data_IF_716314247231
#
_entry.id   IF_716314247231
#
_cell.length_a   1.000
_cell.length_b   1.000
_cell.length_c   1.000
_cell.angle_alpha   90.00
_cell.angle_beta   90.00
_cell.angle_gamma   90.00
#
_symmetry.space_group_name_H-M   'P 1'
#
loop_
_entity.id
_entity.type
_entity.pdbx_description
1 polymer ?
#
# COMPACT_ATOMS: atom_id res chain seq x y z
N UNK A 1 -17.76 18.74 42.42
CA UNK A 1 -17.88 17.40 42.29
C UNK A 1 -17.45 16.55 41.54
N UNK A 2 -16.08 15.98 42.18
CA UNK A 2 -14.88 15.09 40.91
C UNK A 2 -15.32 14.35 40.75
N UNK A 3 -15.46 14.08 39.12
CA UNK A 3 -16.03 12.82 38.58
C UNK A 3 -15.04 11.64 39.48
N UNK A 4 -15.16 11.16 40.11
CA UNK A 4 -13.97 9.47 40.14
C UNK A 4 -14.02 8.97 38.88
N UNK A 5 -12.63 9.06 38.31
CA UNK A 5 -12.48 8.33 37.12
C UNK A 5 -12.64 6.89 37.57
N UNK A 6 -14.03 6.39 36.48
CA UNK A 6 -14.44 4.80 36.87
C UNK A 6 -13.21 4.09 36.55
N UNK A 7 -13.10 3.03 37.26
CA UNK A 7 -11.73 2.02 36.66
C UNK A 7 -12.34 1.10 35.63
N UNK A 8 -11.37 1.20 34.80
CA UNK A 8 -11.62 0.14 33.57
C UNK A 8 -10.70 -0.97 33.56
N UNK A 9 -11.00 -2.13 32.95
CA UNK A 9 -10.77 -3.30 32.61
C UNK A 9 -9.76 -3.04 31.36
N UNK A 10 -8.50 -2.91 31.47
CA UNK A 10 -7.46 -3.24 30.36
C UNK A 10 -6.80 -4.45 30.02
N UNK A 11 -6.98 -5.32 28.73
CA UNK A 11 -6.15 -6.72 28.82
C UNK A 11 -5.41 -6.17 27.63
N UNK A 12 -3.74 -6.92 28.43
CA UNK A 12 -2.55 -6.45 27.48
C UNK A 12 -2.43 -8.02 27.15
N UNK A 13 -2.18 -8.10 25.78
CA UNK A 13 -2.26 -9.20 24.75
C UNK A 13 -1.03 -9.30 24.21
N UNK A 14 -0.12 -10.17 24.45
CA UNK A 14 0.99 -11.05 23.38
C UNK A 14 0.14 -11.98 23.05
N UNK A 15 0.48 -11.82 21.07
CA UNK A 15 -0.21 -13.26 20.23
C UNK A 15 0.74 -13.61 19.93
N UNK A 16 1.68 -15.10 19.68
CA UNK A 16 2.00 -16.11 18.56
C UNK A 16 0.89 -17.01 18.11
N UNK A 17 1.33 -17.18 16.86
CA UNK A 17 0.42 -18.06 16.20
C UNK A 17 0.02 -19.48 17.53
N UNK A 18 0.61 -20.57 17.74
CA UNK A 18 0.28 -21.25 18.92
C UNK A 18 -0.19 -20.71 20.14
N UNK A 19 0.09 -19.39 20.80
CA UNK A 19 0.28 -18.94 22.17
C UNK A 19 -0.17 -18.06 22.54
N UNK A 20 -1.15 -17.40 23.25
CA UNK A 20 -1.24 -15.89 23.23
C UNK A 20 -1.50 -15.78 25.25
N UNK A 21 -0.68 -15.31 25.51
CA UNK A 21 -0.52 -14.42 26.56
C UNK A 21 -1.51 -12.97 26.90
N UNK A 22 -2.32 -13.39 27.62
CA UNK A 22 -3.37 -12.12 28.18
C UNK A 22 -2.87 -11.90 29.78
N UNK A 23 -2.91 -10.31 29.69
CA UNK A 23 -2.55 -9.79 31.22
C UNK A 23 -3.80 -8.74 31.89
N UNK A 24 -4.42 -9.49 32.32
CA UNK A 24 -6.27 -8.52 32.30
C UNK A 24 -5.64 -7.95 33.84
N UNK A 25 -5.79 -6.28 33.83
CA UNK A 25 -5.49 -5.64 34.98
C UNK A 25 -7.03 -4.60 34.83
N UNK A 26 -6.27 -3.99 36.62
CA UNK A 26 -7.77 -3.09 36.36
C UNK A 26 -6.91 -1.68 36.96
N UNK A 27 -7.45 -0.96 36.07
CA UNK A 27 -6.90 0.63 35.69
C UNK A 27 -7.81 2.20 36.47
N UNK A 28 -6.91 3.09 36.60
CA UNK A 28 -7.43 4.07 36.88
C UNK A 28 -6.63 5.03 36.46
N UNK A 29 -7.31 6.34 35.38
CA UNK A 29 -6.57 6.89 34.62
C UNK A 29 -5.73 8.23 35.67
N UNK A 30 -4.59 7.91 35.05
CA UNK A 30 -3.38 8.56 36.25
C UNK A 30 -2.62 7.57 37.03
N UNK A 31 -3.20 6.30 36.67
CA UNK A 31 -1.88 5.35 37.55
C UNK A 31 -1.34 4.40 36.83
N UNK A 32 -0.24 3.63 37.44
CA UNK A 32 -0.06 2.24 36.25
C UNK A 32 -1.40 1.39 36.80
N UNK A 33 -1.49 0.31 35.86
CA UNK A 33 -2.14 -1.17 36.05
C UNK A 33 -2.16 -1.64 36.67
N UNK A 34 -3.20 -2.52 37.81
CA UNK A 34 -2.90 -3.18 38.35
C UNK A 34 -3.14 -4.75 38.07
N UNK A 35 -2.23 -5.56 37.87
CA UNK A 35 -2.53 -7.20 37.51
C UNK A 35 -3.81 -7.59 38.46
N UNK A 36 -4.94 -8.15 38.39
CA UNK A 36 -5.51 -9.10 38.64
C UNK A 36 -5.21 -10.40 38.35
N UNK A 37 -5.23 -10.79 36.87
CA UNK A 37 -4.73 -12.14 36.57
C UNK A 37 -3.77 -12.02 35.19
N UNK A 38 -2.68 -13.29 35.31
CA UNK A 38 -2.25 -13.80 33.69
C UNK A 38 -2.94 -15.17 33.59
N UNK A 39 -3.28 -15.17 31.82
CA UNK A 39 -4.11 -16.24 31.61
C UNK A 39 -2.84 -16.78 30.20
N UNK A 40 -2.72 -18.16 29.90
CA UNK A 40 -2.62 -18.31 28.64
C UNK A 40 -3.39 -18.95 28.09
N UNK A 41 -3.63 -18.84 26.57
CA UNK A 41 -4.98 -19.50 25.73
C UNK A 41 -4.16 -19.61 24.65
N UNK A 42 -5.19 -20.16 23.78
CA UNK A 42 -4.31 -20.78 22.10
C UNK A 42 -5.97 -19.92 21.01
N UNK A 43 -5.40 -19.52 20.04
CA UNK A 43 -6.09 -19.10 18.86
C UNK A 43 -7.23 -19.84 18.91
N UNK A 44 -7.53 -21.44 19.15
CA UNK A 44 -8.95 -21.72 19.12
C UNK A 44 -9.53 -21.69 20.47
N UNK A 45 -8.75 -21.59 21.31
CA UNK A 45 -9.53 -21.34 22.68
C UNK A 45 -10.28 -20.09 23.07
N UNK A 46 -9.84 -18.72 22.37
CA UNK A 46 -9.73 -17.84 22.64
C UNK A 46 -10.86 -16.98 23.04
N UNK A 47 -12.41 -16.95 22.19
CA UNK A 47 -13.15 -17.08 22.59
C UNK A 47 -14.10 -17.38 24.19
N UNK A 48 -13.78 -18.39 24.02
CA UNK A 48 -13.95 -19.46 25.08
C UNK A 48 -13.58 -18.75 26.16
N UNK A 49 -12.19 -18.35 26.67
CA UNK A 49 -11.79 -17.70 27.24
C UNK A 49 -11.61 -16.16 27.63
N UNK A 50 -11.95 -15.71 26.48
CA UNK A 50 -12.46 -14.49 27.19
C UNK A 50 -14.10 -14.17 27.56
N UNK A 51 -14.83 -15.02 27.74
CA UNK A 51 -16.35 -15.11 27.99
C UNK A 51 -16.31 -15.21 29.42
N UNK A 52 -15.13 -16.65 29.45
CA UNK A 52 -15.10 -16.82 30.89
C UNK A 52 -14.01 -16.15 32.29
N UNK A 53 -13.14 -15.28 31.59
CA UNK A 53 -12.32 -14.31 32.65
C UNK A 53 -12.05 -13.12 32.25
N UNK A 54 -12.78 -12.44 31.01
CA UNK A 54 -12.91 -11.14 30.81
C UNK A 54 -14.20 -10.50 30.79
N UNK A 55 -13.77 -9.29 32.24
CA UNK A 55 -15.75 -8.99 32.13
C UNK A 55 -15.77 -8.11 30.82
N UNK A 56 -17.09 -7.66 30.66
CA UNK A 56 -18.24 -7.25 30.10
C UNK A 56 -17.39 -5.48 29.60
N UNK A 57 -17.07 -5.12 28.72
CA UNK A 57 -16.71 -3.78 28.33
C UNK A 57 -15.49 -3.56 28.84
N UNK A 58 -14.41 -4.51 29.25
CA UNK A 58 -12.83 -4.36 29.46
C UNK A 58 -12.37 -4.02 27.36
N UNK A 59 -11.44 -3.85 27.70
CA UNK A 59 -10.48 -3.17 26.63
C UNK A 59 -9.28 -4.28 26.28
N UNK A 60 -8.83 -4.57 25.06
CA UNK A 60 -7.89 -5.26 24.82
C UNK A 60 -7.02 -4.72 24.25
N UNK A 61 -5.50 -4.84 24.36
CA UNK A 61 -4.33 -3.98 23.47
C UNK A 61 -3.84 -4.91 23.12
N UNK A 62 -3.55 -5.07 21.60
CA UNK A 62 -2.63 -5.86 21.08
C UNK A 62 -1.54 -5.41 20.38
N UNK A 63 0.28 -5.31 20.32
CA UNK A 63 0.79 -5.13 19.04
C UNK A 63 0.59 -5.51 17.69
N UNK A 64 0.45 -4.75 17.02
CA UNK A 64 0.82 -4.87 15.76
C UNK A 64 1.65 -5.80 15.40
N UNK A 65 0.89 -7.45 14.72
CA UNK A 65 1.58 -8.33 14.58
C UNK A 65 1.03 -8.88 12.95
N UNK A 66 1.64 -10.28 12.20
CA UNK A 66 0.56 -10.85 11.34
C UNK A 66 -0.76 -10.95 11.47
N UNK A 67 -1.08 -11.31 12.85
CA UNK A 67 -2.57 -12.59 13.03
C UNK A 67 -3.06 -10.67 14.28
N UNK A 68 -2.46 -10.02 14.60
CA UNK A 68 -3.37 -8.76 15.24
C UNK A 68 -4.73 -8.42 15.05
N UNK A 69 -4.76 -8.58 13.61
CA UNK A 69 -6.22 -8.38 13.05
C UNK A 69 -7.18 -8.53 13.17
N UNK A 70 -6.86 -9.99 12.83
CA UNK A 70 -8.00 -11.35 12.89
C UNK A 70 -8.19 -11.49 14.23
N UNK A 71 -6.96 -11.27 15.28
CA UNK A 71 -7.68 -11.78 16.56
C UNK A 71 -8.41 -10.62 17.07
N UNK A 72 -8.13 -9.43 16.73
CA UNK A 72 -8.94 -7.64 17.22
C UNK A 72 -10.34 -8.36 16.69
N UNK A 73 -10.72 -8.30 15.24
CA UNK A 73 -12.31 -8.59 14.59
C UNK A 73 -12.84 -10.03 15.45
N UNK A 74 -12.22 -11.08 15.92
CA UNK A 74 -12.24 -12.44 16.47
C UNK A 74 -13.32 -12.04 17.93
N UNK A 75 -12.20 -10.93 18.47
CA UNK A 75 -12.41 -10.50 19.82
C UNK A 75 -14.07 -9.15 19.74
N UNK A 76 -14.03 -8.61 18.80
CA UNK A 76 -14.94 -7.63 18.30
C UNK A 76 -16.44 -8.64 18.10
N UNK A 77 -16.48 -9.32 17.34
CA UNK A 77 -17.49 -10.39 16.66
C UNK A 77 -18.01 -11.57 17.91
N UNK A 78 -16.79 -11.21 19.00
CA UNK A 78 -17.43 -12.12 20.25
C UNK A 78 -18.21 -10.91 21.29
N UNK A 79 -18.46 -9.67 20.78
CA UNK A 79 -19.10 -8.64 22.04
C UNK A 79 -17.84 -7.72 22.96
N UNK A 80 -16.12 -8.32 22.52
CA UNK A 80 -15.56 -7.60 23.17
C UNK A 80 -14.20 -6.46 22.55
N UNK A 81 -14.41 -5.47 23.22
CA UNK A 81 -13.25 -4.21 22.77
C UNK A 81 -11.98 -4.73 22.20
N UNK A 82 -11.35 -4.11 21.20
CA UNK A 82 -10.01 -4.63 20.81
C UNK A 82 -9.60 -3.49 19.98
N UNK A 83 -7.98 -3.36 20.63
CA UNK A 83 -7.56 -2.06 19.74
C UNK A 83 -5.72 -2.33 19.33
N UNK A 84 -5.35 -2.21 18.49
CA UNK A 84 -4.12 -3.12 17.99
C UNK A 84 -3.33 -1.99 17.90
N UNK A 85 -1.86 -1.74 18.60
CA UNK A 85 -0.79 -0.48 18.78
C UNK A 85 0.32 -0.81 17.78
N UNK A 86 0.54 0.07 17.26
CA UNK A 86 1.75 0.33 16.76
C UNK A 86 2.81 0.09 17.74
N UNK A 87 4.15 -0.74 16.82
CA UNK A 87 5.46 -1.71 17.53
C UNK A 87 5.93 -0.76 18.16
N UNK A 88 6.39 0.90 18.07
CA UNK A 88 7.07 1.75 19.11
C UNK A 88 6.45 1.78 19.88
N UNK A 89 5.29 1.47 20.94
CA UNK A 89 5.05 1.52 21.85
C UNK A 89 5.46 1.27 23.16
N UNK A 90 6.80 0.08 22.69
CA UNK A 90 8.08 -0.40 23.68
C UNK A 90 9.13 0.15 23.32
N UNK A 91 9.42 1.03 22.14
CA UNK A 91 10.64 1.72 22.10
C UNK A 91 11.14 2.90 23.08
N UNK A 92 11.89 2.50 23.97
CA UNK A 92 12.67 3.42 24.67
C UNK A 92 12.60 2.48 26.22
N UNK A 93 11.89 1.53 26.46
CA UNK A 93 11.68 0.82 27.84
C UNK A 93 13.28 0.25 28.29
N UNK A 94 13.95 0.14 28.90
CA UNK A 94 15.42 -0.77 29.23
C UNK A 94 14.71 -1.99 28.89
N UNK A 95 14.90 -3.20 28.03
CA UNK A 95 14.48 -4.45 28.04
C UNK A 95 15.05 -5.49 29.36
N UNK A 96 14.12 -5.65 30.07
CA UNK A 96 14.75 -6.50 31.71
C UNK A 96 15.21 -7.50 31.16
N UNK A 97 16.11 -8.10 31.45
CA UNK A 97 16.66 -9.92 31.73
C UNK A 97 15.69 -10.81 31.76
N UNK A 98 14.90 -10.71 32.07
CA UNK A 98 13.19 -11.48 31.54
C UNK A 98 12.21 -11.15 31.09
N UNK A 99 12.43 -11.63 29.11
CA UNK A 99 11.64 -11.69 28.22
C UNK A 99 10.85 -12.39 28.40
N UNK A 100 9.71 -12.89 28.77
CA UNK A 100 8.30 -13.64 28.32
C UNK A 100 7.08 -13.27 28.12
N UNK A 101 6.56 -13.84 27.47
CA UNK A 101 5.47 -13.32 26.36
C UNK A 101 4.27 -12.85 28.08
N UNK A 102 3.97 -13.05 29.15
CA UNK A 102 3.04 -12.44 29.99
C UNK A 102 3.60 -11.21 30.37
N UNK A 103 4.99 -10.80 30.69
CA UNK A 103 5.41 -9.61 30.72
C UNK A 103 5.64 -8.30 29.35
N UNK A 104 5.39 -8.96 28.56
CA UNK A 104 5.06 -8.20 27.32
C UNK A 104 3.55 -7.85 27.11
N UNK A 105 2.51 -8.77 27.40
CA UNK A 105 1.69 -8.78 27.50
C UNK A 105 1.22 -7.30 28.41
N UNK A 106 1.87 -7.17 29.68
CA UNK A 106 2.02 -6.81 30.81
C UNK A 106 1.84 -5.27 30.49
N UNK A 107 3.30 -5.25 30.33
CA UNK A 107 3.74 -4.34 29.39
C UNK A 107 3.28 -2.80 28.57
N UNK A 108 2.28 -4.05 27.55
CA UNK A 108 1.51 -3.45 26.33
C UNK A 108 0.45 -2.60 27.36
N UNK A 109 -0.15 -3.45 28.50
CA UNK A 109 -1.83 -2.68 29.18
C UNK A 109 -0.80 -1.25 29.63
N UNK A 110 0.64 -1.75 30.54
CA UNK A 110 1.22 -0.48 31.08
C UNK A 110 1.07 1.31 30.38
N UNK A 111 2.10 0.54 28.61
CA UNK A 111 2.44 1.44 28.06
C UNK A 111 1.01 2.15 27.60
N UNK A 112 -0.11 1.45 27.42
CA UNK A 112 -1.60 2.01 26.75
C UNK A 112 -1.69 2.86 28.39
N UNK A 113 -1.50 2.25 29.65
CA UNK A 113 -2.14 3.01 30.28
C UNK A 113 -1.54 4.81 30.83
N UNK A 114 -0.05 4.25 30.17
CA UNK A 114 0.62 5.76 30.38
C UNK A 114 0.44 6.83 29.08
N UNK A 115 -0.01 6.39 28.14
CA UNK A 115 -0.32 7.13 27.10
C UNK A 115 0.83 7.19 26.23
N UNK A 116 0.70 7.68 24.53
CA UNK A 116 2.00 7.78 23.92
C UNK A 116 1.99 6.50 23.01
N UNK A 117 1.00 5.34 23.14
CA UNK A 117 0.97 4.43 22.39
C UNK A 117 0.29 5.42 21.24
N UNK A 118 0.16 4.53 20.01
CA UNK A 118 -0.62 4.72 18.61
C UNK A 118 -1.51 3.77 17.92
N UNK A 119 -2.87 3.80 17.82
CA UNK A 119 -3.77 3.03 17.32
C UNK A 119 -3.35 2.55 16.08
N UNK A 120 -3.19 1.60 15.52
CA UNK A 120 -2.94 1.15 14.13
C UNK A 120 -4.24 1.12 13.56
N UNK A 121 -4.50 1.98 11.98
CA UNK A 121 -5.90 1.82 11.25
C UNK A 121 -5.66 0.45 10.86
N UNK A 122 -6.75 -0.52 11.35
CA UNK A 122 -7.23 -2.03 10.94
C UNK A 122 -8.59 -1.15 9.55
N UNK A 123 -7.67 -1.50 8.36
CA UNK A 123 -8.79 -1.87 7.11
C UNK A 123 -9.94 -2.67 7.21
N UNK A 124 -11.31 -2.27 6.87
CA UNK A 124 -12.39 -2.82 6.29
C UNK A 124 -11.83 -3.82 5.37
N UNK A 125 -12.83 -4.95 5.74
CA UNK A 125 -12.40 -6.42 5.10
C UNK A 125 -12.45 -6.25 3.58
N UNK A 126 -12.96 -5.65 2.73
CA UNK A 126 -12.51 -5.45 0.86
C UNK A 126 -11.58 -4.74 0.92
N UNK A 127 -11.11 -3.87 1.86
CA UNK A 127 -9.65 -3.42 1.43
C UNK A 127 -8.18 -3.86 2.21
N UNK A 128 -8.70 -5.19 3.48
CA UNK A 128 -8.09 -6.07 3.50
C UNK A 128 -7.23 -6.82 2.84
N UNK A 129 -8.83 -7.63 1.62
CA UNK A 129 -8.56 -8.50 0.87
C UNK A 129 -7.80 -7.84 -0.52
N UNK A 130 -8.34 -6.30 -0.53
CA UNK A 130 -7.44 -5.91 -2.09
C UNK A 130 -5.53 -5.45 -1.34
N UNK A 131 -5.34 -5.28 -0.19
CA UNK A 131 -3.97 -5.20 0.19
C UNK A 131 -3.62 -6.65 0.37
N UNK A 132 -4.41 -8.20 0.35
CA UNK A 132 -3.46 -8.91 0.14
C UNK A 132 -3.16 -9.53 -1.28
N UNK A 133 -4.18 -9.04 -2.44
CA UNK A 133 -4.39 -9.28 -3.98
C UNK A 133 -3.09 -8.33 -4.12
N UNK A 134 -2.84 -6.85 -4.04
CA UNK A 134 -1.54 -6.35 -3.99
C UNK A 134 -0.25 -7.03 -4.05
N UNK A 135 -0.32 -7.34 -2.74
CA UNK A 135 1.35 -7.96 -2.36
C UNK A 135 1.26 -9.33 -2.75
N UNK A 136 0.27 -10.15 -3.14
CA UNK A 136 0.74 -11.35 -4.30
C UNK A 136 0.65 -10.67 -5.82
N UNK A 137 0.77 -9.98 -5.99
CA UNK A 137 1.09 -9.14 -7.08
C UNK A 137 2.39 -8.67 -7.21
N UNK A 138 2.87 -8.34 -6.02
CA UNK A 138 3.90 -7.51 -6.06
C UNK A 138 5.30 -8.74 -5.73
N UNK A 139 4.96 -10.19 -5.12
CA UNK A 139 5.43 -11.12 -5.01
C UNK A 139 5.70 -11.71 -6.06
N UNK A 140 4.62 -11.94 -7.47
CA UNK A 140 4.40 -12.48 -8.85
C UNK A 140 5.26 -11.69 -9.32
N UNK A 141 5.51 -10.03 -9.39
CA UNK A 141 6.50 -9.33 -9.86
C UNK A 141 7.99 -9.41 -9.88
N UNK A 142 8.22 -9.87 -8.39
CA UNK A 142 9.66 -10.24 -7.82
C UNK A 142 9.99 -11.12 -8.35
N UNK A 143 9.40 -12.47 -8.17
CA UNK A 143 9.32 -13.72 -8.76
C UNK A 143 9.56 -13.59 -10.39
N UNK A 144 8.82 -13.25 -11.06
CA UNK A 144 9.29 -12.97 -12.52
C UNK A 144 10.35 -12.53 -12.76
N UNK A 145 10.61 -11.40 -12.31
CA UNK A 145 12.26 -10.46 -12.06
C UNK A 145 13.52 -11.80 -11.68
N UNK A 146 13.14 -12.62 -11.18
CA UNK A 146 13.93 -13.27 -10.11
C UNK A 146 14.49 -14.25 -11.34
N UNK A 147 13.48 -14.55 -11.90
CA UNK A 147 13.63 -15.80 -12.86
C UNK A 147 14.20 -15.30 -14.20
N UNK A 148 13.76 -14.61 -14.79
CA UNK A 148 14.11 -13.81 -15.57
C UNK A 148 16.05 -13.41 -15.64
N UNK A 149 16.50 -12.84 -14.47
CA UNK A 149 17.42 -12.72 -13.82
C UNK A 149 18.25 -13.77 -14.13
N UNK A 150 17.82 -15.01 -13.48
CA UNK A 150 19.09 -16.64 -13.59
C UNK A 150 19.04 -16.74 -15.32
N UNK A 151 18.08 -16.87 -15.76
CA UNK A 151 18.14 -16.82 -17.12
C UNK A 151 19.14 -15.78 -17.62
N UNK A 152 19.24 -14.92 -17.46
CA UNK A 152 20.20 -13.65 -18.06
C UNK A 152 21.46 -14.57 -17.63
N UNK A 153 21.88 -14.13 -16.21
CA UNK A 153 23.17 -14.75 -15.47
C UNK A 153 23.40 -15.83 -15.98
N UNK A 154 22.21 -16.95 -16.45
CA UNK A 154 22.91 -18.18 -17.24
C UNK A 154 23.89 -17.84 -18.18
N UNK A 155 22.69 -17.42 -19.52
CA UNK A 155 23.22 -17.36 -20.71
C UNK A 155 24.51 -16.16 -20.65
N UNK A 156 24.72 -15.18 -19.71
CA UNK A 156 25.62 -14.66 -20.02
C UNK A 156 26.81 -14.93 -19.89
N UNK A 157 26.81 -15.79 -18.71
CA UNK A 157 27.82 -16.61 -18.53
C UNK A 157 28.67 -17.46 -19.41
N UNK A 158 27.34 -18.40 -20.23
CA UNK A 158 27.89 -18.74 -21.57
C UNK A 158 28.19 -17.68 -23.19
N UNK A 159 28.24 -16.51 -22.71
CA UNK A 159 28.89 -15.69 -23.84
C UNK A 159 27.78 -15.40 -24.42
N UNK A 160 26.45 -15.65 -24.76
CA UNK A 160 25.02 -15.14 -24.59
C UNK A 160 24.41 -13.83 -24.63
N UNK A 161 24.40 -12.89 -25.45
CA UNK A 161 23.84 -11.20 -25.64
C UNK A 161 21.97 -11.96 -25.95
N UNK A 162 21.83 -11.96 -24.30
CA UNK A 162 19.93 -12.05 -24.53
C UNK A 162 19.21 -10.46 -24.80
N UNK A 163 18.45 -10.65 -25.46
CA UNK A 163 17.65 -9.59 -26.41
C UNK A 163 17.00 -8.43 -24.76
N UNK A 164 16.96 -7.10 -24.89
CA UNK A 164 16.29 -6.75 -23.70
C UNK A 164 14.71 -6.91 -24.30
N UNK A 165 14.29 -7.74 -24.30
CA UNK A 165 12.59 -7.97 -24.44
C UNK A 165 11.57 -8.35 -23.64
N UNK A 166 10.37 -8.35 -23.98
CA UNK A 166 9.52 -8.77 -23.21
C UNK A 166 9.07 -9.77 -23.14
N UNK A 167 8.41 -10.72 -22.12
CA UNK A 167 8.53 -12.13 -21.58
C UNK A 167 8.25 -13.02 -23.06
N UNK A 168 7.68 -13.35 -23.82
CA UNK A 168 7.34 -13.92 -24.68
C UNK A 168 8.43 -13.94 -25.64
N UNK A 169 9.12 -12.59 -26.05
CA UNK A 169 10.19 -12.78 -27.52
C UNK A 169 11.52 -12.97 -26.58
N UNK A 170 11.68 -13.28 -24.86
CA UNK A 170 12.54 -13.44 -24.69
C UNK A 170 12.76 -15.05 -24.67
N UNK A 171 11.70 -15.88 -24.42
CA UNK A 171 11.47 -16.93 -24.00
C UNK A 171 12.19 -17.80 -25.73
N UNK A 172 11.27 -17.16 -26.57
CA UNK A 172 11.30 -17.79 -28.19
C UNK A 172 12.95 -17.17 -28.44
N UNK A 173 13.28 -15.72 -27.78
CA UNK A 173 14.99 -15.82 -28.48
C UNK A 173 15.81 -16.80 -27.69
N UNK A 174 15.51 -16.94 -26.32
CA UNK A 174 16.55 -18.10 -25.45
C UNK A 174 16.87 -19.45 -26.47
N UNK A 175 15.40 -19.52 -26.51
CA UNK A 175 15.13 -20.70 -27.65
C UNK A 175 15.79 -20.84 -28.77
N UNK A 176 16.16 -19.78 -29.76
CA UNK A 176 16.62 -19.89 -30.68
C UNK A 176 18.10 -19.80 -30.66
N UNK A 177 18.57 -19.14 -29.60
CA UNK A 177 19.96 -19.10 -29.08
C UNK A 177 20.46 -20.53 -28.85
N UNK A 178 19.03 -21.33 -28.09
CA UNK A 178 19.40 -22.48 -27.56
C UNK A 178 19.78 -23.47 -29.17
N UNK A 179 19.48 -23.28 -30.04
CA UNK A 179 18.90 -24.19 -31.37
C UNK A 179 20.39 -23.71 -31.97
N UNK A 180 20.97 -22.82 -32.05
CA UNK A 180 22.30 -23.01 -32.69
C UNK A 180 23.22 -22.51 -31.86
N UNK A 181 23.23 -22.55 -30.91
CA UNK A 181 24.81 -22.98 -29.82
C UNK A 181 25.22 -24.40 -29.22
N UNK A 182 26.30 -25.02 -29.40
CA UNK A 182 26.59 -26.13 -28.72
C UNK A 182 27.11 -26.41 -27.38
N UNK A 183 25.59 -26.20 -26.71
CA UNK A 183 25.24 -26.69 -25.73
C UNK A 183 25.32 -27.75 -25.17
N UNK A 184 26.28 -28.59 -24.10
CA UNK A 184 25.74 -29.53 -23.52
C UNK A 184 24.30 -30.07 -23.28
N UNK A 185 23.78 -31.29 -22.79
CA UNK A 185 22.61 -31.75 -22.40
C UNK A 185 22.41 -31.08 -21.20
N UNK A 186 23.57 -31.21 -20.61
CA UNK A 186 23.14 -30.72 -18.73
C UNK A 186 22.05 -28.90 -18.70
N UNK A 187 23.40 -28.20 -19.92
CA UNK A 187 23.17 -26.74 -19.72
C UNK A 187 21.77 -26.40 -20.24
N UNK A 188 21.31 -27.79 -21.73
CA UNK A 188 20.21 -27.22 -22.29
C UNK A 188 19.00 -27.70 -21.70
N UNK A 189 19.22 -28.76 -20.21
CA UNK A 189 18.11 -28.94 -19.47
C UNK A 189 18.07 -27.81 -18.11
N UNK A 190 19.06 -27.22 -17.76
CA UNK A 190 18.65 -26.41 -16.75
C UNK A 190 18.49 -24.90 -17.50
N UNK A 191 18.89 -24.16 -18.78
CA UNK A 191 17.88 -23.28 -18.89
C UNK A 191 16.28 -23.41 -19.25
N UNK A 192 16.19 -24.95 -19.97
CA UNK A 192 14.88 -25.25 -19.69
C UNK A 192 13.90 -25.07 -18.65
N UNK A 193 14.68 -25.64 -17.62
CA UNK A 193 13.85 -25.56 -16.21
C UNK A 193 13.87 -23.83 -15.80
N UNK A 194 14.65 -23.32 -16.31
CA UNK A 194 14.88 -21.71 -16.08
C UNK A 194 13.28 -21.45 -16.81
N UNK A 195 13.16 -21.34 -17.95
CA UNK A 195 12.64 -20.77 -18.77
C UNK A 195 11.11 -21.20 -18.15
N UNK A 196 10.76 -22.70 -17.95
CA UNK A 196 9.89 -23.32 -17.62
C UNK A 196 9.32 -22.59 -16.24
N UNK A 197 10.02 -22.18 -15.34
CA UNK A 197 9.86 -20.91 -13.92
C UNK A 197 9.42 -19.68 -14.31
N UNK A 198 10.07 -19.34 -15.36
CA UNK A 198 10.10 -18.10 -15.40
C UNK A 198 8.41 -18.08 -16.52
N UNK A 199 8.03 -18.76 -17.52
CA UNK A 199 6.72 -18.79 -17.58
C UNK A 199 5.93 -18.91 -16.67
N UNK A 200 5.61 -19.71 -15.91
CA UNK A 200 4.56 -19.68 -14.56
C UNK A 200 4.42 -18.74 -13.73
N UNK A 201 5.68 -18.20 -13.35
CA UNK A 201 5.86 -16.73 -12.81
C UNK A 201 5.79 -15.80 -13.79
N UNK A 202 5.32 -15.30 -14.62
CA UNK A 202 4.56 -14.59 -15.76
C UNK A 202 3.02 -14.62 -15.40
N UNK A 203 2.86 -15.76 -15.50
CA UNK A 203 1.29 -16.16 -15.68
C UNK A 203 0.73 -16.13 -14.56
N UNK A 204 1.38 -16.50 -13.11
CA UNK A 204 0.77 -15.82 -11.83
C UNK A 204 0.87 -14.45 -11.82
N UNK A 205 1.81 -13.33 -12.40
CA UNK A 205 1.80 -12.27 -12.16
C UNK A 205 0.30 -11.76 -12.91
N UNK A 206 0.27 -12.61 -14.27
CA UNK A 206 -0.66 -11.98 -14.83
C UNK A 206 -1.77 -12.17 -14.76
N UNK A 207 -2.38 -13.13 -13.23
CA UNK A 207 -3.64 -13.71 -13.05
C UNK A 207 -4.04 -12.78 -12.23
N UNK A 208 -2.77 -11.78 -11.00
CA UNK A 208 -2.86 -10.92 -10.23
C UNK A 208 -3.06 -9.46 -11.07
N UNK A 209 -2.22 -9.47 -12.13
CA UNK A 209 -2.57 -8.33 -12.75
C UNK A 209 -4.36 -7.74 -13.35
N UNK A 210 -4.86 -9.40 -13.95
CA UNK A 210 -5.76 -9.24 -14.25
C UNK A 210 -7.13 -8.89 -13.43
N UNK A 211 -6.96 -9.41 -11.85
CA UNK A 211 -7.52 -9.25 -11.05
C UNK A 211 -8.00 -7.78 -10.62
N UNK A 212 -6.62 -6.98 -10.73
CA UNK A 212 -6.68 -5.70 -9.94
C UNK A 212 -7.24 -4.97 -11.47
N UNK A 213 -6.93 -5.14 -12.49
CA UNK A 213 -7.36 -4.13 -13.23
C UNK A 213 -9.15 -4.22 -13.66
N UNK A 214 -9.59 -5.55 -13.49
CA UNK A 214 -10.68 -5.85 -12.67
C UNK A 214 -11.54 -4.81 -11.71
N UNK A 215 -10.92 -5.20 -10.42
CA UNK A 215 -11.16 -4.79 -9.28
C UNK A 215 -11.56 -2.66 -9.34
N UNK A 216 -10.40 -2.17 -10.39
CA UNK A 216 -9.92 -1.24 -10.70
C UNK A 216 -11.22 -0.44 -11.85
N UNK A 217 -11.79 -1.29 -12.73
CA UNK A 217 -12.85 -0.78 -13.54
C UNK A 217 -14.07 -1.13 -13.14
N UNK A 218 -14.36 -1.65 -11.64
CA UNK A 218 -15.72 -2.01 -11.30
C UNK A 218 -15.56 -0.85 -9.76
N UNK A 219 -14.66 -0.08 -9.67
CA UNK A 219 -14.52 0.87 -8.21
C UNK A 219 -14.44 2.25 -8.95
N UNK A 220 -15.57 2.84 -8.91
CA UNK A 220 -15.12 4.64 -8.65
C UNK A 220 -13.93 5.34 -8.70
N UNK A 221 -13.87 5.03 -7.54
CA UNK A 221 -12.73 5.51 -6.57
C UNK A 221 -11.27 5.24 -7.57
N UNK A 222 -10.68 4.45 -7.79
CA UNK A 222 -10.03 3.67 -8.68
C UNK A 222 -9.52 4.06 -9.91
N UNK A 223 -11.01 4.13 -10.39
CA UNK A 223 -11.12 4.85 -11.81
C UNK A 223 -10.77 6.65 -11.46
N UNK A 224 -11.56 7.15 -10.49
CA UNK A 224 -11.40 8.72 -10.80
C UNK A 224 -9.95 8.96 -10.46
N UNK A 225 -9.18 8.20 -9.48
CA UNK A 225 -7.46 8.17 -9.16
C UNK A 225 -6.73 7.99 -10.83
N UNK A 226 -7.47 7.05 -11.62
CA UNK A 226 -6.57 7.11 -12.92
C UNK A 226 -6.56 8.19 -13.80
N UNK A 227 -7.07 9.10 -13.27
CA UNK A 227 -7.06 10.75 -13.60
C UNK A 227 -5.98 11.30 -13.78
N UNK A 228 -4.79 10.95 -12.93
CA UNK A 228 -4.31 11.41 -12.72
C UNK A 228 -3.08 11.34 -13.65
N UNK A 229 -2.13 11.91 -14.23
CA UNK A 229 -0.90 11.08 -15.20
C UNK A 229 0.19 10.45 -14.81
N UNK A 230 0.58 9.50 -15.24
CA UNK A 230 1.30 8.38 -14.48
C UNK A 230 0.68 7.16 -13.81
N UNK A 231 -0.86 7.70 -13.54
CA UNK A 231 -1.82 6.82 -12.82
C UNK A 231 -2.37 5.52 -12.99
N UNK A 232 -1.97 4.30 -13.27
CA UNK A 232 -3.04 3.38 -13.95
C UNK A 232 -3.18 2.31 -13.16
N UNK A 233 -3.66 1.28 -13.60
CA UNK A 233 -4.38 -0.05 -12.66
C UNK A 233 -4.24 -0.02 -11.45
N UNK A 234 -2.57 -0.72 -11.06
CA UNK A 234 -1.99 -0.90 -10.36
C UNK A 234 -1.98 0.35 -8.99
N UNK A 235 -1.17 1.75 -9.32
CA UNK A 235 -0.97 2.83 -8.62
C UNK A 235 -2.35 2.65 -7.80
N UNK A 236 -3.79 2.89 -9.06
CA UNK A 236 -4.76 3.44 -8.39
C UNK A 236 -5.14 2.14 -7.38
N UNK A 237 -5.10 1.22 -7.79
CA UNK A 237 -5.61 -0.13 -7.04
C UNK A 237 -4.69 -0.18 -5.29
N UNK A 238 -3.87 0.12 -5.51
CA UNK A 238 -2.80 0.08 -4.11
C UNK A 238 -3.44 1.50 -3.51
N UNK A 239 -3.02 2.54 -4.13
CA UNK A 239 -3.71 4.28 -3.40
C UNK A 239 -5.17 3.57 -2.73
N UNK A 240 -6.00 3.14 -3.08
CA UNK A 240 -7.39 3.11 -2.39
C UNK A 240 -7.63 1.75 -1.71
N UNK A 241 -6.74 1.04 -2.16
CA UNK A 241 -6.85 -0.38 -1.16
C UNK A 241 -5.73 0.00 0.05
N UNK A 242 -5.10 1.57 0.00
CA UNK A 242 -4.36 1.13 1.38
C UNK A 242 -4.74 2.82 2.39
N UNK A 243 -5.49 3.47 1.45
CA UNK A 243 -6.38 4.78 1.91
C UNK A 243 -7.34 4.57 2.51
N UNK A 244 -8.08 3.80 2.20
CA UNK A 244 -9.60 3.46 2.22
C UNK A 244 -10.56 4.89 1.94
N UNK A 245 -10.31 5.59 3.05
CA UNK A 245 -10.96 6.66 3.85
C UNK A 245 -9.96 7.86 3.72
N UNK A 246 -9.81 8.82 2.49
CA UNK A 246 -9.47 9.93 2.73
C UNK A 246 -9.89 11.45 3.15
N UNK A 247 -10.95 10.97 4.48
CA UNK A 247 -11.06 12.19 5.36
C UNK A 247 -10.31 11.48 6.68
N UNK A 248 -9.76 10.62 6.83
CA UNK A 248 -8.66 10.38 8.07
C UNK A 248 -7.29 10.89 7.70
N UNK A 249 -7.00 11.33 6.57
CA UNK A 249 -6.15 12.57 6.53
C UNK A 249 -6.62 13.89 6.42
N UNK A 250 -6.50 15.18 7.83
CA UNK A 250 -7.01 16.04 7.86
C UNK A 250 -6.74 17.26 6.18
N UNK A 251 -5.49 17.12 5.81
CA UNK A 251 -5.00 17.76 4.83
C UNK A 251 -4.54 16.56 3.61
N UNK A 252 -4.28 17.34 2.45
CA UNK A 252 -3.11 16.43 1.82
C UNK A 252 -1.85 16.05 2.28
N UNK A 253 -1.06 17.13 3.22
CA UNK A 253 -0.10 17.08 3.61
C UNK A 253 0.00 15.69 4.41
N UNK A 254 -1.03 15.09 5.38
CA UNK A 254 -0.83 14.18 5.96
C UNK A 254 -1.15 13.12 5.13
N UNK A 255 -1.67 12.74 4.02
CA UNK A 255 -1.50 11.88 3.27
C UNK A 255 -0.25 11.32 2.98
N UNK A 256 0.98 12.93 2.38
CA UNK A 256 1.66 12.78 1.66
C UNK A 256 2.90 12.62 2.84
N UNK A 257 2.74 12.16 3.85
CA UNK A 257 3.01 11.96 5.12
C UNK A 257 3.10 10.68 5.42
N UNK A 258 1.64 10.03 5.23
CA UNK A 258 1.68 8.63 5.44
C UNK A 258 2.56 8.07 4.24
N UNK A 259 2.25 8.13 3.12
CA UNK A 259 2.85 7.67 2.52
C UNK A 259 4.81 7.99 2.64
N UNK A 260 4.97 8.79 2.89
CA UNK A 260 6.66 8.92 3.47
C UNK A 260 7.28 9.91 2.26
N UNK A 261 6.79 11.04 1.71
CA UNK A 261 7.27 11.64 0.58
C UNK A 261 7.54 13.18 1.12
N UNK A 262 7.33 13.28 2.51
CA UNK A 262 7.83 14.58 2.93
C UNK A 262 9.45 14.43 3.12
N UNK A 263 10.09 15.93 2.81
CA UNK A 263 11.74 16.00 3.06
C UNK A 263 11.77 15.84 4.66
N UNK A 264 12.65 15.06 5.06
CA UNK A 264 13.14 14.91 6.82
C UNK A 264 14.70 15.93 6.49
N UNK A 265 14.36 16.83 7.63
CA UNK A 265 15.58 17.93 7.89
C UNK A 265 16.07 16.94 8.82
N UNK A 266 17.51 16.82 9.18
CA UNK A 266 18.28 16.84 10.42
C UNK A 266 18.82 18.10 10.67
N UNK A 267 18.37 18.70 11.32
CA UNK A 267 18.79 20.33 12.09
C UNK A 267 19.60 19.52 13.43
N UNK A 268 20.61 19.91 13.02
CA UNK A 268 21.64 20.02 14.22
C UNK A 268 22.72 20.86 14.75
N UNK A 269 21.98 22.04 15.72
CA UNK A 269 22.52 23.08 15.98
C UNK A 269 23.18 24.41 15.29
N UNK A 270 23.59 24.09 14.28
CA UNK A 270 24.42 25.59 13.97
C UNK A 270 23.91 25.45 11.96
N UNK A 271 24.09 24.18 11.54
CA UNK A 271 23.25 23.91 9.83
C UNK A 271 22.36 23.13 9.83
N UNK A 272 21.69 23.75 8.57
CA UNK A 272 20.41 22.81 7.85
C UNK A 272 21.12 21.70 7.26
N UNK A 273 20.94 20.45 7.69
CA UNK A 273 21.78 19.05 7.21
C UNK A 273 20.99 18.59 5.93
N UNK A 274 21.29 17.51 5.20
CA UNK A 274 20.67 17.63 3.95
C UNK A 274 19.11 16.95 3.56
N UNK A 275 18.52 17.77 2.69
CA UNK A 275 16.73 17.03 2.89
C UNK A 275 16.89 15.54 2.19
N UNK A 276 16.41 14.70 3.01
CA UNK A 276 16.24 13.38 2.45
C UNK A 276 15.00 13.45 2.35
N UNK A 277 14.54 12.18 1.83
CA UNK A 277 13.16 11.83 1.50
C UNK A 277 13.22 11.05 2.91
N UNK A 278 11.96 11.11 3.70
CA UNK A 278 12.01 10.15 5.04
C UNK A 278 11.79 8.57 4.65
N UNK A 279 12.53 8.06 5.39
CA UNK A 279 12.65 6.53 5.63
C UNK A 279 11.76 5.73 5.97
N UNK A 280 10.37 6.92 6.83
CA UNK A 280 9.21 5.97 7.55
C UNK A 280 8.13 6.06 6.33
N UNK A 281 7.01 5.75 6.75
CA UNK A 281 5.73 5.52 5.83
C UNK A 281 5.66 4.55 4.76
N UNK A 282 4.74 4.29 4.28
CA UNK A 282 4.36 3.20 2.86
C UNK A 282 5.30 2.85 1.78
N UNK A 283 6.23 2.47 1.91
CA UNK A 283 7.21 2.56 0.75
C UNK A 283 7.13 1.54 -0.21
N UNK A 284 5.99 0.86 -0.44
CA UNK A 284 4.99 0.46 -1.73
C UNK A 284 4.53 1.91 -2.71
N UNK A 285 3.32 2.57 -1.46
CA UNK A 285 3.15 3.61 -2.16
C UNK A 285 3.59 4.94 -2.57
N UNK A 286 5.45 5.05 -1.93
CA UNK A 286 5.83 5.90 -2.29
C UNK A 286 6.96 5.53 -3.69
N UNK A 287 7.05 4.60 -3.59
CA UNK A 287 7.58 3.56 -4.97
C UNK A 287 6.76 3.83 -6.40
N UNK A 288 5.42 3.61 -6.27
CA UNK A 288 4.60 3.58 -6.82
C UNK A 288 4.30 5.05 -7.61
N UNK A 289 4.02 5.76 -6.92
CA UNK A 289 3.79 7.21 -6.96
C UNK A 289 4.89 8.09 -7.48
N UNK A 290 5.97 7.56 -7.38
CA UNK A 290 7.44 8.04 -7.74
C UNK A 290 7.87 7.73 -9.18
N UNK A 291 7.52 6.44 -9.43
CA UNK A 291 7.62 5.90 -10.83
C UNK A 291 6.19 6.67 -11.76
N UNK A 292 4.86 6.86 -10.98
CA UNK A 292 4.08 7.78 -11.68
C UNK A 292 4.92 8.94 -12.21
N UNK A 293 5.10 9.32 -11.51
CA UNK A 293 5.73 10.83 -11.73
C UNK A 293 7.24 10.83 -12.45
N UNK A 294 8.16 9.74 -12.33
CA UNK A 294 8.66 9.99 -13.72
C UNK A 294 8.09 9.65 -15.02
N UNK A 295 6.94 9.16 -14.89
CA UNK A 295 6.25 9.25 -16.16
C UNK A 295 5.64 10.25 -16.50
N UNK A 296 5.11 11.11 -15.74
CA UNK A 296 4.56 12.40 -15.35
C UNK A 296 5.97 13.62 -15.83
N UNK A 297 6.69 13.33 -15.61
CA UNK A 297 7.82 14.29 -16.04
C UNK A 297 8.22 14.01 -17.30
N UNK A 298 7.77 12.52 -18.10
CA UNK A 298 8.25 12.24 -19.62
C UNK A 298 7.32 12.71 -20.41
N UNK A 299 5.99 12.50 -20.03
CA UNK A 299 4.60 12.74 -20.75
C UNK A 299 3.86 13.65 -20.72
N UNK A 300 4.06 14.79 -19.79
CA UNK A 300 2.98 15.91 -19.13
C UNK A 300 3.13 16.98 -20.31
N UNK A 301 2.05 17.49 -19.85
CA UNK A 301 1.86 18.86 -20.98
C UNK A 301 1.07 20.11 -19.47
N UNK A 302 1.08 19.44 -18.55
CA UNK A 302 0.40 20.55 -17.72
C UNK A 302 1.64 21.56 -16.93
N UNK A 303 0.99 22.77 -15.99
CA UNK A 303 1.58 22.94 -15.81
C UNK A 303 2.62 22.72 -14.26
N UNK A 304 2.05 21.92 -13.78
CA UNK A 304 3.12 20.74 -13.06
C UNK A 304 4.04 20.60 -14.07
N UNK A 305 3.69 19.97 -14.84
CA UNK A 305 4.53 19.15 -16.05
C UNK A 305 5.44 20.50 -16.36
N UNK A 306 5.50 21.37 -16.67
CA UNK A 306 6.46 22.61 -17.29
C UNK A 306 7.16 22.92 -16.35
N UNK A 307 6.65 23.46 -15.06
CA UNK A 307 7.11 23.29 -13.75
C UNK A 307 7.97 22.23 -13.58
N UNK A 308 8.17 21.04 -13.30
CA UNK A 308 9.24 19.77 -13.16
C UNK A 308 10.32 19.78 -14.36
N UNK A 309 9.86 20.06 -15.52
CA UNK A 309 10.70 20.25 -16.56
C UNK A 309 11.95 21.37 -16.08
N UNK A 310 11.26 22.70 -15.85
CA UNK A 310 12.44 23.83 -15.78
C UNK A 310 12.59 23.90 -14.37
N UNK A 311 12.76 22.75 -13.61
CA UNK A 311 13.52 22.54 -12.46
C UNK A 311 14.94 21.78 -12.96
N UNK A 312 14.44 20.90 -14.01
CA UNK A 312 15.28 19.64 -14.54
C UNK A 312 16.50 20.34 -15.22
N UNK A 313 15.82 21.12 -15.74
CA UNK A 313 16.77 22.17 -17.11
C UNK A 313 17.33 23.09 -16.11
N UNK A 314 16.97 23.67 -15.13
CA UNK A 314 17.86 24.20 -13.78
C UNK A 314 19.05 23.74 -12.90
N UNK A 315 19.19 22.58 -13.91
CA UNK A 315 20.27 21.78 -12.95
C UNK A 315 19.84 20.70 -11.80
N UNK A 316 18.38 20.55 -11.69
CA UNK A 316 18.22 19.98 -10.93
C UNK A 316 18.24 18.49 -10.84
N UNK A 317 18.92 17.41 -10.12
CA UNK A 317 18.98 15.63 -10.51
C UNK A 317 17.46 15.59 -10.69
N UNK A 318 17.21 14.59 -12.19
CA UNK A 318 15.63 14.22 -12.26
C UNK A 318 14.61 13.28 -11.21
N UNK A 319 16.02 12.36 -10.33
CA UNK A 319 14.97 11.62 -9.88
C UNK A 319 14.88 12.41 -8.56
N UNK A 320 15.36 13.65 -8.10
CA UNK A 320 14.69 14.70 -7.10
C UNK A 320 13.46 15.28 -7.45
N UNK A 321 13.18 15.77 -8.83
CA UNK A 321 12.39 16.40 -9.51
C UNK A 321 11.22 15.72 -9.12
N UNK A 322 11.28 14.39 -9.87
CA UNK A 322 10.31 13.22 -9.25
C UNK A 322 9.83 12.58 -8.45
N UNK A 323 10.58 12.46 -7.22
CA UNK A 323 10.22 12.57 -5.32
C UNK A 323 9.35 13.97 -5.57
N UNK A 324 9.39 15.09 -5.68
CA UNK A 324 8.72 16.45 -5.23
C UNK A 324 7.78 16.55 -6.38
N UNK A 325 7.84 16.00 -7.88
CA UNK A 325 6.65 16.12 -8.48
C UNK A 325 5.47 15.02 -7.88
N UNK A 326 5.87 13.65 -7.69
CA UNK A 326 5.32 12.46 -6.52
C UNK A 326 4.33 12.73 -5.37
N UNK A 327 4.84 14.14 -4.38
CA UNK A 327 4.25 14.52 -3.68
C UNK A 327 3.01 15.48 -3.81
N UNK A 328 3.18 16.49 -5.41
CA UNK A 328 1.99 16.95 -5.77
C UNK A 328 0.96 15.92 -6.11
N UNK A 329 1.52 14.79 -7.26
CA UNK A 329 0.32 14.01 -7.22
C UNK A 329 -0.43 13.43 -6.04
N UNK A 330 0.27 12.89 -5.24
CA UNK A 330 -0.44 12.52 -3.72
C UNK A 330 -1.91 13.78 -3.13
N UNK A 331 -0.92 14.92 -3.57
CA UNK A 331 -1.80 15.87 -2.99
C UNK A 331 -3.33 15.89 -3.95
N UNK A 332 -3.39 15.62 -5.37
CA UNK A 332 -4.25 15.67 -6.23
C UNK A 332 -5.11 14.05 -5.73
N UNK A 333 -4.57 13.32 -5.81
CA UNK A 333 -4.67 11.93 -5.22
C UNK A 333 -5.85 12.40 -4.04
N UNK A 334 -5.44 13.11 -3.08
CA UNK A 334 -6.15 13.40 -1.78
C UNK A 334 -7.22 14.43 -2.16
N UNK A 335 -7.04 14.97 -2.94
CA UNK A 335 -8.51 15.81 -4.12
C UNK A 335 -9.80 14.95 -4.29
N UNK A 336 -8.96 14.50 -5.21
CA UNK A 336 -9.81 13.35 -5.78
C UNK A 336 -10.49 12.20 -5.38
N UNK A 337 -10.14 11.91 -3.68
CA UNK A 337 -10.82 10.98 -3.24
C UNK A 337 -11.83 12.01 -1.94
N UNK A 338 -10.99 12.98 -1.76
CA UNK A 338 -12.17 14.05 -0.74
C UNK A 338 -13.29 14.43 -1.75
N UNK A 339 -13.75 13.93 -2.94
CA UNK A 339 -14.97 14.32 -3.71
C UNK A 339 -14.37 15.59 -5.24
N UNK A 340 -13.46 16.08 -5.06
CA UNK A 340 -13.19 17.08 -5.57
C UNK A 340 -12.79 16.71 -7.26
N UNK A 341 -12.81 17.85 -8.22
CA UNK A 341 -12.50 17.46 -9.28
C UNK A 341 -10.91 17.62 -9.58
N UNK A 342 -10.61 16.60 -10.75
CA UNK A 342 -9.12 16.22 -10.57
C UNK A 342 -8.46 17.19 -10.80
N UNK A 343 -7.19 18.06 -10.19
CA UNK A 343 -6.71 19.34 -9.86
C UNK A 343 -5.70 19.39 -12.00
N UNK A 344 -4.89 18.15 -12.18
CA UNK A 344 -4.32 18.53 -13.35
C UNK A 344 -5.10 17.32 -13.95
N UNK A 345 -5.71 16.79 -14.99
CA UNK A 345 -5.99 15.96 -15.73
C UNK A 345 -5.25 15.41 -16.82
N UNK A 346 -4.94 14.18 -17.08
CA UNK A 346 -4.22 13.43 -17.97
C UNK A 346 -5.44 13.88 -19.22
N UNK A 347 -4.83 14.28 -20.44
CA UNK A 347 -5.72 14.39 -21.73
C UNK A 347 -6.93 12.96 -22.04
N UNK A 348 -7.81 13.53 -22.05
CA UNK A 348 -8.87 12.41 -22.28
C UNK A 348 -8.34 11.51 -23.48
N UNK A 349 -7.70 11.37 -24.24
CA UNK A 349 -7.36 10.61 -25.28
C UNK A 349 -7.07 9.49 -24.75
N UNK A 350 -5.42 10.15 -23.69
CA UNK A 350 -4.93 9.22 -22.67
C UNK A 350 -5.71 8.23 -22.03
N UNK A 351 -6.71 9.09 -21.39
CA UNK A 351 -7.49 8.54 -20.52
C UNK A 351 -8.42 7.86 -20.79
N UNK A 352 -9.16 7.68 -22.12
CA UNK A 352 -9.94 7.15 -22.83
C UNK A 352 -9.05 5.53 -23.56
N UNK A 353 -7.54 5.76 -23.59
CA UNK A 353 -7.04 4.03 -23.96
C UNK A 353 -7.24 3.25 -22.26
N UNK A 354 -6.60 4.26 -21.51
CA UNK A 354 -7.01 3.20 -19.89
C UNK A 354 -8.14 2.75 -19.60
N UNK A 355 -9.50 3.52 -20.16
CA UNK A 355 -11.00 2.60 -20.18
C UNK A 355 -10.69 1.38 -20.77
N UNK A 356 -10.83 1.42 -21.89
CA UNK A 356 -10.52 0.10 -22.78
C UNK A 356 -9.56 -0.16 -22.33
N UNK A 357 -8.64 -0.45 -21.83
CA UNK A 357 -7.64 -1.85 -21.29
C UNK A 357 -9.02 -1.98 -20.29
N UNK A 358 -10.09 -0.94 -19.55
CA UNK A 358 -10.74 -1.46 -18.16
C UNK A 358 -11.87 -1.96 -18.58
N UNK A 359 -12.35 -2.11 -19.97
CA UNK A 359 -13.83 -2.28 -20.62
C UNK A 359 -12.78 -4.13 -20.80
N UNK A 360 -11.72 -3.84 -21.51
CA UNK A 360 -11.45 -5.32 -21.44
C UNK A 360 -11.30 -6.37 -20.26
N UNK A 361 -10.98 -5.94 -19.36
CA UNK A 361 -10.86 -6.73 -18.31
C UNK A 361 -12.12 -7.05 -17.14
N UNK A 362 -13.21 -5.92 -17.87
CA UNK A 362 -14.55 -6.16 -17.15
C UNK A 362 -15.11 -7.31 -18.17
N UNK A 363 -14.80 -7.63 -19.58
CA UNK A 363 -15.46 -8.66 -20.36
C UNK A 363 -16.91 -8.35 -20.51
N UNK A 364 -17.20 -9.27 -21.41
CA UNK A 364 -19.13 -9.22 -21.47
C UNK A 364 -20.12 -8.83 -20.45
N UNK A 365 -19.84 -9.92 -19.26
CA UNK A 365 -20.37 -10.07 -17.85
C UNK A 365 -20.26 -8.62 -17.30
N UNK A 366 -18.91 -8.22 -16.96
CA UNK A 366 -18.77 -7.16 -16.32
C UNK A 366 -19.14 -5.88 -17.01
N UNK A 367 -19.53 -5.26 -18.29
CA UNK A 367 -20.05 -4.50 -19.00
C UNK A 367 -21.36 -4.27 -18.62
N UNK A 368 -21.95 -6.04 -18.92
CA UNK A 368 -23.30 -5.86 -18.83
C UNK A 368 -24.10 -5.49 -17.58
N UNK A 369 -23.04 -6.31 -16.46
CA UNK A 369 -23.73 -5.90 -14.99
C UNK A 369 -23.20 -4.23 -14.28
N UNK A 370 -22.42 -3.06 -15.21
CA UNK A 370 -22.27 -1.85 -15.47
C UNK A 370 -23.13 -1.10 -15.97
N UNK A 371 -24.32 -1.64 -16.71
CA UNK A 371 -25.24 -1.10 -17.52
C UNK A 371 -24.65 -0.68 -18.82
N UNK A 372 -23.57 -1.49 -19.74
CA UNK A 372 -23.15 -0.76 -21.02
C UNK A 372 -23.42 -2.23 -21.80
N UNK A 373 -24.01 -2.48 -23.05
CA UNK A 373 -23.73 -3.18 -23.96
C UNK A 373 -22.19 -3.69 -24.60
N UNK A 374 -21.38 -2.84 -24.73
CA UNK A 374 -20.26 -2.35 -25.63
C UNK A 374 -19.14 -1.56 -24.76
N UNK A 375 -18.26 -2.01 -25.03
CA UNK A 375 -16.54 -1.35 -24.24
C UNK A 375 -17.07 0.07 -24.63
N UNK A 376 -17.35 0.48 -25.86
CA UNK A 376 -17.35 1.78 -26.23
C UNK A 376 -18.58 2.98 -25.59
N UNK A 377 -19.43 2.17 -25.18
CA UNK A 377 -20.59 2.89 -24.34
C UNK A 377 -19.98 2.90 -22.61
N UNK A 378 -19.41 1.90 -22.38
CA UNK A 378 -18.63 1.91 -20.94
C UNK A 378 -17.32 3.30 -20.93
N UNK A 379 -16.80 3.41 -21.95
CA UNK A 379 -15.71 4.45 -22.13
C UNK A 379 -16.26 5.94 -22.51
N UNK A 380 -16.98 6.01 -22.99
CA UNK A 380 -18.16 7.12 -23.23
C UNK A 380 -18.20 8.00 -21.77
N UNK A 381 -19.35 6.91 -21.55
CA UNK A 381 -19.97 7.02 -20.23
C UNK A 381 -19.46 7.26 -19.11
N UNK A 382 -17.99 7.07 -18.97
CA UNK A 382 -17.29 7.40 -17.92
C UNK A 382 -16.39 8.66 -17.98
N UNK A 383 -16.10 8.70 -19.51
CA UNK A 383 -15.80 9.80 -19.83
C UNK A 383 -16.25 11.35 -19.49
N UNK A 384 -17.89 11.05 -20.20
CA UNK A 384 -18.95 12.14 -19.55
C UNK A 384 -19.29 12.50 -18.60
N UNK A 385 -18.78 12.20 -17.39
CA UNK A 385 -18.80 11.67 -16.43
C UNK A 385 -17.59 12.70 -15.64
N UNK A 386 -16.32 11.92 -15.78
CA UNK A 386 -15.18 12.64 -15.42
C UNK A 386 -14.48 13.87 -16.29
N UNK A 387 -14.70 13.82 -17.46
CA UNK A 387 -13.92 15.43 -18.58
C UNK A 387 -15.58 15.81 -18.80
N UNK A 388 -16.36 16.69 -18.38
CA UNK A 388 -17.38 17.25 -19.11
C UNK A 388 -16.87 18.33 -20.38
N UNK A 389 -17.51 17.96 -21.16
CA UNK A 389 -17.18 18.86 -22.04
C UNK A 389 -17.66 20.46 -21.32
N UNK A 390 -16.62 21.29 -20.56
CA UNK A 390 -16.39 22.69 -20.47
C UNK A 390 -17.01 23.64 -21.18
N UNK A 391 -17.64 24.65 -21.28
CA UNK A 391 -17.98 26.02 -22.77
C UNK A 391 -16.58 26.58 -22.37
N UNK A 392 -15.90 26.84 -23.31
CA UNK A 392 -14.47 27.97 -23.40
C UNK A 392 -14.97 29.26 -22.84
N UNK A 393 -14.00 29.39 -21.38
CA UNK A 393 -14.41 30.68 -20.62
C UNK A 393 -14.18 30.63 -19.08
N UNK A 394 -13.49 30.77 -18.64
CA UNK A 394 -13.74 31.02 -16.98
C UNK A 394 -12.67 30.07 -15.92
N UNK A 395 -11.36 29.74 -16.51
CA UNK A 395 -10.62 29.47 -15.42
C UNK A 395 -9.23 30.30 -15.25
N UNK A 396 -9.29 31.52 -14.61
CA UNK A 396 -8.15 32.48 -14.76
C UNK A 396 -7.61 32.08 -13.47
N UNK A 397 -6.33 31.43 -13.37
CA UNK A 397 -5.22 31.70 -12.37
C UNK A 397 -5.65 31.53 -10.75
N UNK A 398 -5.64 30.41 -10.27
CA UNK A 398 -5.38 30.36 -8.58
C UNK A 398 -3.84 30.07 -8.79
N UNK A 399 -3.13 31.13 -8.63
CA UNK A 399 -1.68 31.11 -8.66
C UNK A 399 -1.19 30.30 -6.87
N UNK A 400 -0.63 29.07 -8.22
CA UNK A 400 0.00 28.14 -6.81
C UNK A 400 1.42 28.46 -6.57
N UNK A 401 1.19 29.77 -5.70
CA UNK A 401 2.80 30.12 -5.03
C UNK A 401 2.66 29.68 -3.61
N UNK A 402 4.33 28.76 -3.37
CA UNK A 402 3.97 27.99 -2.19
C UNK A 402 3.33 26.79 -1.88
N UNK A 403 3.95 25.49 -2.23
CA UNK A 403 3.60 24.32 -2.44
C UNK A 403 5.03 23.44 -2.70
#
# INVERSE_FOLDING_TARGET
>A
MTSETQAVTLVGMDAHSDKIALCVTRWRHGTDPEVQKDIATTLDALEATYRKNVPPGALTVLEASTNAFSIADRLEAAGFKAKVLTSDAAAGMARPDRVNDRIDARNLAAAYARGGTREVFRPSKPFSEWRDVFFGYRAAVKDSVRWSNRIWGFCSGHGLALPKAGFRRKADAVRAELAGHGWTADETFHVEMLLKEYAHACEVRDIYRKRIERTVAENADMTRVMQVLGVRFVVAFALVAFIEDARRFPCAKKLVSYIGLNPTVRVSGEADGPRRVSRYGRRDLKALMVEAAKCALRHGNSDMHKWARRKVAGKKHANVVACALARKLVCHVWHILMGHPAPSKEPEASFRRKLVLAARALGPDGLAKAGHAKAADYVDAVCRRLYPQTPPAELRTVSLASA
#
